data_IF_987781170227
#
_entry.id   IF_987781170227
#
_cell.length_a   1.000
_cell.length_b   1.000
_cell.length_c   1.000
_cell.angle_alpha   90.00
_cell.angle_beta   90.00
_cell.angle_gamma   90.00
#
_symmetry.space_group_name_H-M   'P 1'
#
loop_
_entity.id
_entity.type
_entity.pdbx_description
1 polymer ?
#
# COMPACT_ATOMS: atom_id res chain seq x y z
N UNK A 1 -7.89 -14.89 9.29
CA UNK A 1 -7.91 -15.21 8.12
C UNK A 1 -6.42 -14.88 7.28
N UNK A 2 -6.14 -15.74 6.44
CA UNK A 2 -4.95 -15.74 5.82
C UNK A 2 -5.33 -14.51 4.83
N UNK A 3 -4.39 -13.21 4.56
CA UNK A 3 -4.19 -12.39 3.78
C UNK A 3 -2.90 -12.31 3.05
N UNK A 4 -2.93 -11.88 1.79
CA UNK A 4 -1.61 -11.35 1.00
C UNK A 4 -1.31 -10.19 1.37
N UNK A 5 -0.19 -9.57 2.11
CA UNK A 5 0.20 -8.78 2.10
C UNK A 5 1.51 -8.05 1.22
N UNK A 6 1.38 -7.02 0.73
CA UNK A 6 2.67 -6.40 0.01
C UNK A 6 2.97 -4.84 0.52
N UNK A 7 4.25 -5.27 1.07
CA UNK A 7 4.81 -3.64 1.48
C UNK A 7 5.58 -2.49 0.24
N UNK A 8 6.06 -1.74 0.38
CA UNK A 8 6.41 -0.54 -0.99
C UNK A 8 7.53 -1.04 -1.58
N UNK A 9 8.12 -2.04 -1.27
CA UNK A 9 8.86 -2.23 -2.04
C UNK A 9 9.00 -4.15 -3.02
N UNK A 10 7.77 -3.90 -2.89
CA UNK A 10 7.32 -5.26 -4.08
C UNK A 10 7.20 -6.60 -2.78
N UNK A 11 7.65 -6.29 -1.82
CA UNK A 11 7.95 -7.67 -1.14
C UNK A 11 6.79 -8.36 -0.26
N UNK A 12 6.05 -9.49 -0.50
CA UNK A 12 5.19 -10.37 -0.56
C UNK A 12 4.81 -11.05 0.73
N UNK A 13 4.01 -11.19 1.66
CA UNK A 13 3.65 -12.13 3.07
C UNK A 13 2.61 -12.70 2.88
N UNK A 14 2.42 -13.76 3.33
CA UNK A 14 1.19 -14.36 3.78
C UNK A 14 1.03 -13.80 5.30
N UNK A 15 0.15 -13.48 5.83
CA UNK A 15 -0.69 -13.05 7.09
C UNK A 15 -1.56 -13.18 7.69
N UNK A 16 -1.56 -13.92 9.09
CA UNK A 16 -2.99 -14.27 9.59
C UNK A 16 -3.38 -12.95 10.08
N UNK A 17 -4.69 -12.12 10.29
CA UNK A 17 -4.99 -11.17 10.09
C UNK A 17 -6.53 -11.49 11.09
N UNK A 18 -6.96 -10.52 11.92
CA UNK A 18 -8.62 -10.73 12.03
C UNK A 18 -9.28 -10.41 10.94
N UNK A 19 -10.47 -11.16 11.28
CA UNK A 19 -11.43 -11.46 10.30
C UNK A 19 -12.31 -9.59 10.26
N UNK A 20 -12.54 -9.23 9.21
CA UNK A 20 -13.59 -7.69 9.45
C UNK A 20 -14.72 -7.74 10.31
N UNK A 21 -15.06 -6.59 10.47
CA UNK A 21 -16.74 -6.79 11.79
C UNK A 21 -17.32 -6.62 10.87
N UNK A 22 -18.52 -7.13 10.35
CA UNK A 22 -19.70 -6.41 10.01
C UNK A 22 -20.36 -5.52 9.78
N UNK A 23 -21.02 -4.48 9.44
CA UNK A 23 -21.66 -2.99 9.32
C UNK A 23 -23.11 -3.48 9.40
N UNK A 24 -24.39 -2.62 9.46
CA UNK A 24 -25.61 -3.24 8.94
C UNK A 24 -25.89 -3.19 7.89
N UNK A 25 -26.39 -4.39 7.18
CA UNK A 25 -26.89 -4.12 5.99
C UNK A 25 -25.72 -4.98 5.18
N UNK A 26 -24.64 -5.60 5.76
CA UNK A 26 -23.64 -6.25 4.76
C UNK A 26 -23.60 -7.61 5.42
N UNK A 27 -23.00 -8.46 4.97
CA UNK A 27 -22.77 -9.71 5.06
C UNK A 27 -20.94 -10.52 5.25
N UNK A 28 -20.91 -10.90 6.05
CA UNK A 28 -19.38 -11.49 6.06
C UNK A 28 -19.45 -13.33 5.33
N UNK A 29 -18.54 -13.01 4.03
CA UNK A 29 -18.47 -14.24 3.31
C UNK A 29 -16.99 -15.08 3.99
N UNK A 30 -16.98 -16.50 4.40
CA UNK A 30 -16.00 -17.27 4.80
C UNK A 30 -15.27 -17.73 3.20
N UNK A 31 -14.29 -17.36 2.57
CA UNK A 31 -13.52 -17.75 1.43
C UNK A 31 -12.97 -18.98 1.92
N UNK A 32 -13.48 -20.22 1.29
CA UNK A 32 -12.51 -21.21 1.71
C UNK A 32 -11.44 -21.75 0.86
N UNK A 33 -11.66 -21.29 -0.56
CA UNK A 33 -10.41 -21.36 -1.49
C UNK A 33 -10.71 -20.20 -2.05
N UNK A 34 -9.08 -19.63 -2.72
CA UNK A 34 -8.66 -18.55 -3.51
C UNK A 34 -7.90 -19.02 -4.81
N UNK A 35 -8.03 -18.14 -5.65
CA UNK A 35 -6.92 -18.53 -6.30
C UNK A 35 -6.51 -16.71 -6.84
N UNK A 36 -5.13 -16.20 -7.47
CA UNK A 36 -4.71 -15.10 -7.41
C UNK A 36 -4.60 -15.29 -8.80
N UNK A 37 -4.93 -13.99 -9.63
CA UNK A 37 -4.92 -13.72 -10.93
C UNK A 37 -3.19 -13.51 -11.30
N UNK A 38 -2.78 -13.81 -12.83
CA UNK A 38 -1.37 -13.20 -12.71
C UNK A 38 -1.26 -12.28 -13.44
N UNK A 39 -2.39 -11.49 -14.10
CA UNK A 39 -2.38 -10.36 -14.82
C UNK A 39 -2.47 -8.78 -14.00
N UNK A 40 -3.61 -8.74 -12.77
CA UNK A 40 -3.55 -7.98 -12.06
C UNK A 40 -2.59 -7.67 -10.88
N UNK A 41 -2.30 -8.78 -10.81
CA UNK A 41 -1.13 -8.97 -9.08
C UNK A 41 0.13 -8.36 -9.48
N UNK A 42 0.50 -9.11 -10.78
CA UNK A 42 1.66 -9.01 -11.63
C UNK A 42 2.03 -7.19 -11.84
N UNK A 43 1.21 -6.61 -12.30
CA UNK A 43 0.77 -4.98 -12.50
C UNK A 43 0.68 -4.40 -11.34
N UNK A 44 0.55 -4.63 -10.14
CA UNK A 44 0.29 -4.39 -8.82
C UNK A 44 2.03 -3.89 -8.02
N UNK A 45 2.18 -5.65 -7.99
CA UNK A 45 3.72 -5.94 -7.80
C UNK A 45 4.73 -4.75 -8.40
N UNK A 46 4.84 -4.87 -9.87
CA UNK A 46 4.90 -3.77 -10.52
C UNK A 46 5.28 -2.67 -9.94
N UNK A 47 3.91 -2.03 -10.04
CA UNK A 47 4.05 -0.67 -9.24
C UNK A 47 4.58 -0.40 -8.22
N UNK A 48 4.85 -1.09 -6.87
CA UNK A 48 4.81 -1.38 -6.22
C UNK A 48 6.58 -1.42 -6.02
N UNK A 49 7.45 -1.99 -7.01
CA UNK A 49 8.95 -2.18 -7.09
C UNK A 49 9.02 -1.24 -7.89
N UNK A 50 7.90 -0.29 -8.95
CA UNK A 50 9.18 1.10 -9.19
C UNK A 50 9.92 1.97 -8.17
N UNK A 51 11.28 2.30 -8.69
CA UNK A 51 12.31 2.85 -7.51
C UNK A 51 11.31 4.31 -7.87
N UNK A 52 11.81 4.77 -6.92
CA UNK A 52 10.83 6.29 -6.40
C UNK A 52 11.13 7.33 -7.59
N UNK A 53 12.44 7.64 -7.70
CA UNK A 53 12.31 8.25 -8.94
C UNK A 53 11.58 8.22 -10.20
N UNK A 54 11.73 6.94 -10.35
CA UNK A 54 10.05 6.39 -11.64
C UNK A 54 8.64 7.12 -11.15
N UNK A 55 8.52 6.53 -9.84
CA UNK A 55 7.83 7.45 -9.14
C UNK A 55 6.90 8.42 -8.70
N UNK A 56 7.88 9.08 -9.54
CA UNK A 56 7.97 11.02 -8.92
C UNK A 56 8.19 11.34 -10.20
N UNK A 57 8.43 11.48 -11.38
CA UNK A 57 8.13 11.40 -12.56
C UNK A 57 6.93 11.21 -12.77
N UNK A 58 6.43 9.68 -12.69
CA UNK A 58 4.82 9.46 -13.04
C UNK A 58 3.91 10.21 -12.30
N UNK A 59 4.37 10.99 -11.19
CA UNK A 59 3.56 11.79 -10.12
C UNK A 59 3.99 13.07 -9.73
N UNK A 60 4.08 13.91 -10.80
CA UNK A 60 4.92 15.46 -10.41
C UNK A 60 3.92 16.12 -9.40
N UNK A 61 2.73 16.02 -9.32
CA UNK A 61 1.45 16.80 -8.63
C UNK A 61 1.75 16.21 -7.17
N UNK A 62 2.38 15.16 -6.61
CA UNK A 62 2.58 14.60 -5.56
C UNK A 62 4.24 14.86 -5.28
N UNK A 63 4.53 16.33 -5.93
CA UNK A 63 6.16 17.01 -5.90
C UNK A 63 5.43 18.00 -4.69
N UNK A 64 4.74 18.55 -5.47
CA UNK A 64 3.74 19.83 -4.70
C UNK A 64 3.28 19.34 -3.77
N UNK A 65 2.79 18.60 -3.30
CA UNK A 65 1.95 18.53 -2.02
C UNK A 65 3.06 18.11 -0.64
N UNK A 66 3.91 17.43 -1.58
CA UNK A 66 5.22 17.14 -0.58
C UNK A 66 6.02 18.27 0.14
N UNK A 67 6.06 19.60 -1.39
CA UNK A 67 6.39 20.71 -1.06
C UNK A 67 5.46 21.70 -0.25
N UNK A 68 4.54 21.61 -0.08
CA UNK A 68 3.65 22.26 0.75
C UNK A 68 3.25 21.74 2.30
N UNK A 69 3.86 20.09 2.23
CA UNK A 69 3.84 19.50 3.66
C UNK A 69 5.09 19.34 4.21
N UNK A 70 6.39 20.10 3.83
CA UNK A 70 7.66 20.69 4.22
C UNK A 70 7.11 21.78 5.02
N UNK A 71 6.72 23.07 3.81
CA UNK A 71 6.28 24.05 4.34
C UNK A 71 5.04 24.69 5.36
N UNK A 72 3.96 23.41 5.98
CA UNK A 72 3.03 23.37 6.63
C UNK A 72 4.00 22.61 8.21
N UNK A 73 4.44 21.42 8.14
CA UNK A 73 4.88 20.51 9.25
C UNK A 73 6.79 20.46 9.59
N UNK A 74 7.00 21.08 8.33
CA UNK A 74 8.94 21.14 8.82
C UNK A 74 9.20 19.73 8.65
N UNK A 75 10.87 20.03 7.78
CA UNK A 75 10.88 18.80 6.58
C UNK A 75 11.70 17.13 7.95
N UNK A 76 11.53 17.65 9.02
CA UNK A 76 12.20 16.32 9.58
C UNK A 76 10.73 15.82 9.64
N UNK A 77 9.49 16.27 10.08
CA UNK A 77 8.33 15.32 10.04
C UNK A 77 7.71 14.94 8.95
N UNK A 78 8.05 15.31 7.73
CA UNK A 78 7.61 15.12 6.71
C UNK A 78 8.40 14.06 6.20
N UNK A 79 9.94 13.87 6.60
CA UNK A 79 10.71 12.64 6.08
C UNK A 79 10.44 11.47 7.06
N UNK A 80 9.83 12.42 8.45
CA UNK A 80 9.79 10.41 9.58
C UNK A 80 8.27 10.24 8.93
N UNK A 81 7.03 11.09 8.28
CA UNK A 81 6.01 10.41 7.76
C UNK A 81 6.55 9.48 6.35
N UNK A 82 7.27 9.84 5.49
CA UNK A 82 8.12 9.08 3.95
C UNK A 82 7.86 7.56 4.47
N UNK A 83 8.92 7.87 5.59
CA UNK A 83 9.52 6.56 6.35
C UNK A 83 8.35 6.07 6.43
N UNK A 84 7.66 6.24 7.33
CA UNK A 84 6.63 5.03 7.79
C UNK A 84 5.73 4.63 6.67
N UNK A 85 5.40 5.84 5.94
CA UNK A 85 4.92 5.23 4.31
C UNK A 85 5.21 3.94 3.25
N UNK A 86 7.01 4.13 3.47
CA UNK A 86 7.74 3.73 2.73
C UNK A 86 7.52 1.81 3.60
N UNK A 87 7.41 1.54 4.91
CA UNK A 87 7.32 0.15 5.50
C UNK A 87 6.35 0.14 5.80
N UNK A 88 5.39 0.19 5.60
CA UNK A 88 3.74 0.05 5.53
C UNK A 88 3.20 -0.96 4.83
N UNK A 89 2.92 -2.23 5.03
CA UNK A 89 2.56 -3.17 4.79
C UNK A 89 0.89 -3.21 3.90
N UNK A 90 0.14 -3.17 2.87
CA UNK A 90 -1.02 -2.76 2.46
C UNK A 90 -1.34 -4.60 1.90
N UNK A 91 -2.88 -4.73 2.15
CA UNK A 91 -3.80 -5.71 1.44
C UNK A 91 -3.60 -5.68 -0.04
N UNK A 92 -2.97 -7.11 -0.71
CA UNK A 92 -3.02 -7.24 -2.53
C UNK A 92 -4.34 -7.59 -2.34
#
# INVERSE_FOLDING_TARGET
MRQVLINKQGKLTVAEIPAPTVEPGKVLVKTEYSVISSGTEVATIKHHSSGLVSKAISKPELIGKLADQVMENGPARTVEFIKDNLTRWTAL
#
